data_IF_425396451599
#
_entry.id   IF_425396451599
#
_cell.length_a   1.000
_cell.length_b   1.000
_cell.length_c   1.000
_cell.angle_alpha   90.00
_cell.angle_beta   90.00
_cell.angle_gamma   90.00
#
_symmetry.space_group_name_H-M   'P 1'
#
loop_
_entity.id
_entity.type
_entity.pdbx_description
1 polymer ?
#
# COMPACT_ATOMS: atom_id res chain seq x y z
N UNK A 1 -39.42 -21.85 2.37
CA UNK A 1 -38.11 -22.07 2.33
C UNK A 1 -37.47 -20.49 3.27
N UNK A 2 -37.20 -20.50 4.41
CA UNK A 2 -36.58 -19.58 5.01
C UNK A 2 -34.77 -19.45 4.29
N UNK A 3 -34.91 -18.16 4.18
CA UNK A 3 -33.68 -17.66 3.67
C UNK A 3 -32.86 -17.79 4.25
N UNK A 4 -31.64 -18.17 4.13
CA UNK A 4 -30.26 -18.68 5.15
C UNK A 4 -29.87 -17.26 5.34
N UNK A 5 -29.89 -16.78 7.27
CA UNK A 5 -29.11 -15.74 7.96
C UNK A 5 -27.81 -14.96 6.95
N UNK A 6 -28.11 -13.93 6.29
CA UNK A 6 -26.73 -13.71 5.78
C UNK A 6 -25.12 -13.96 5.89
N UNK A 7 -25.10 -14.00 7.25
CA UNK A 7 -23.99 -14.85 8.32
C UNK A 7 -23.64 -16.29 8.11
N UNK A 8 -24.59 -16.85 7.47
CA UNK A 8 -24.42 -18.20 7.47
C UNK A 8 -23.64 -18.18 6.08
N UNK A 9 -24.30 -17.93 5.07
CA UNK A 9 -23.39 -17.56 3.78
C UNK A 9 -22.20 -16.79 3.65
N UNK A 10 -22.13 -15.91 4.39
CA UNK A 10 -20.82 -15.17 4.17
C UNK A 10 -19.64 -16.14 4.82
N UNK A 11 -20.01 -16.85 6.22
CA UNK A 11 -19.43 -17.89 6.76
C UNK A 11 -18.63 -18.74 5.64
N UNK A 12 -19.88 -19.30 4.84
CA UNK A 12 -19.97 -21.04 4.27
C UNK A 12 -19.01 -20.30 2.74
N UNK A 13 -18.79 -19.03 2.10
CA UNK A 13 -18.40 -18.45 1.42
C UNK A 13 -17.02 -18.41 1.52
N UNK A 14 -16.38 -17.38 3.26
CA UNK A 14 -14.69 -17.57 3.48
C UNK A 14 -14.41 -18.84 3.73
N UNK A 15 -14.96 -19.72 4.43
CA UNK A 15 -14.52 -21.25 4.25
C UNK A 15 -13.98 -21.80 3.20
N UNK A 16 -14.45 -21.78 2.02
CA UNK A 16 -14.73 -21.91 0.67
C UNK A 16 -13.50 -21.37 0.36
N UNK A 17 -13.79 -19.98 -0.07
CA UNK A 17 -12.08 -19.38 -0.63
C UNK A 17 -10.89 -19.72 0.17
N UNK A 18 -11.18 -19.91 1.25
CA UNK A 18 -9.75 -20.15 2.53
C UNK A 18 -9.40 -21.38 1.80
N UNK A 19 -9.84 -22.47 1.44
CA UNK A 19 -9.74 -23.57 1.06
C UNK A 19 -9.26 -23.65 0.14
N UNK A 20 -9.64 -23.00 -0.84
CA UNK A 20 -9.11 -23.01 -2.65
C UNK A 20 -7.84 -21.62 -2.84
N UNK A 21 -7.73 -20.64 -2.20
CA UNK A 21 -6.57 -19.99 -1.78
C UNK A 21 -5.92 -20.19 -1.01
N UNK A 22 -4.81 -21.22 -0.91
CA UNK A 22 -3.88 -21.64 0.06
C UNK A 22 -2.41 -20.58 0.00
N UNK A 23 -2.29 -20.39 -1.31
CA UNK A 23 -0.96 -19.54 -1.54
C UNK A 23 -1.64 -17.75 -1.32
N UNK A 24 -1.91 -17.40 -0.35
CA UNK A 24 -2.09 -16.14 -0.36
C UNK A 24 -1.00 -15.56 -0.06
N UNK A 25 -0.45 -14.37 -0.39
CA UNK A 25 1.09 -13.25 0.07
C UNK A 25 0.03 -12.41 1.32
N UNK A 26 0.60 -13.29 2.70
CA UNK A 26 0.39 -12.18 3.77
C UNK A 26 1.32 -10.93 3.74
N UNK A 27 0.74 -10.14 4.23
CA UNK A 27 1.38 -8.63 4.32
C UNK A 27 2.73 -8.82 5.47
N UNK A 28 3.48 -7.81 5.12
CA UNK A 28 4.40 -8.30 5.99
C UNK A 28 3.85 -7.86 7.59
N UNK A 29 4.46 -8.48 8.25
CA UNK A 29 4.12 -8.18 9.79
C UNK A 29 4.20 -6.81 10.41
N UNK A 30 5.22 -6.68 10.27
CA UNK A 30 5.94 -5.71 11.18
C UNK A 30 6.05 -4.65 10.29
N UNK A 31 5.96 -3.79 9.39
CA UNK A 31 5.59 -3.07 8.17
C UNK A 31 5.50 -1.63 9.36
N UNK A 32 5.96 -0.63 9.57
CA UNK A 32 4.99 0.75 10.50
C UNK A 32 3.94 0.82 9.40
N UNK A 33 3.08 1.91 10.29
CA UNK A 33 2.31 2.38 9.97
C UNK A 33 1.87 2.89 8.21
N UNK A 34 2.98 4.25 8.47
CA UNK A 34 3.24 4.88 7.29
C UNK A 34 3.26 3.99 6.42
N UNK A 35 4.29 3.14 6.39
CA UNK A 35 5.06 2.48 5.23
C UNK A 35 3.78 1.76 4.53
N UNK A 36 2.65 1.39 5.31
CA UNK A 36 1.58 0.23 4.97
C UNK A 36 1.17 1.40 4.22
N UNK A 37 0.77 2.30 4.55
CA UNK A 37 -0.40 3.48 3.48
C UNK A 37 0.62 3.55 2.75
N UNK A 38 2.27 3.94 2.16
CA UNK A 38 2.98 4.34 1.34
C UNK A 38 2.90 3.11 0.56
N UNK A 39 2.75 1.72 0.75
CA UNK A 39 2.94 0.76 0.11
C UNK A 39 1.23 0.80 -0.61
N UNK A 40 0.31 1.20 0.30
CA UNK A 40 -1.15 0.92 -0.29
C UNK A 40 -1.34 1.95 -1.50
N UNK A 41 -0.46 2.61 -1.65
CA UNK A 41 -0.59 4.04 -2.72
C UNK A 41 0.49 3.03 -4.08
N UNK A 42 1.34 2.45 -3.54
CA UNK A 42 1.55 1.89 -4.85
C UNK A 42 0.85 0.33 -5.29
N UNK A 43 -0.06 -0.28 -4.71
CA UNK A 43 -0.87 -1.37 -5.10
C UNK A 43 -2.12 -1.18 -5.43
N UNK A 44 -2.37 0.49 -5.59
CA UNK A 44 -3.27 0.85 -6.45
C UNK A 44 -3.69 0.45 -7.36
N UNK A 45 -4.01 -0.73 -8.24
CA UNK A 45 -4.52 -1.16 -9.63
C UNK A 45 -3.07 -1.95 -10.08
N UNK A 46 -2.65 -2.11 -9.03
CA UNK A 46 -1.19 -2.70 -9.53
C UNK A 46 -1.49 -4.27 -9.04
N UNK A 47 -0.34 -5.23 -9.57
CA UNK A 47 -0.06 -6.52 -8.74
C UNK A 47 0.95 -6.33 -8.03
N UNK A 48 0.71 -7.39 -6.39
CA UNK A 48 1.55 -7.56 -5.40
C UNK A 48 2.82 -6.98 -5.80
N UNK A 49 3.40 -7.76 -7.05
CA UNK A 49 5.04 -7.30 -7.20
C UNK A 49 5.33 -6.29 -7.67
N UNK A 50 4.89 -5.60 -8.66
CA UNK A 50 4.62 -4.28 -9.02
C UNK A 50 4.86 -3.13 -8.04
N UNK A 51 4.04 -3.27 -7.17
CA UNK A 51 3.95 -2.69 -5.81
C UNK A 51 5.02 -2.88 -4.71
N UNK A 52 5.80 -3.86 -4.75
CA UNK A 52 6.61 -4.23 -3.69
C UNK A 52 8.10 -3.94 -4.63
N UNK A 53 8.36 -3.79 -6.03
CA UNK A 53 9.58 -3.30 -6.74
C UNK A 53 9.28 -1.78 -6.79
N UNK A 54 8.22 -1.20 -7.04
CA UNK A 54 8.10 0.27 -6.93
C UNK A 54 8.49 0.82 -5.30
N UNK A 55 7.96 0.04 -4.12
CA UNK A 55 8.67 0.58 -3.15
C UNK A 55 9.19 0.10 -2.65
N UNK A 56 10.08 -0.70 -3.05
CA UNK A 56 11.57 -1.31 -2.83
C UNK A 56 12.81 -0.10 -3.10
N UNK A 57 12.63 0.13 -4.49
CA UNK A 57 12.84 1.81 -5.16
C UNK A 57 12.79 2.72 -4.53
N UNK A 58 11.98 3.42 -3.84
CA UNK A 58 11.62 4.27 -3.33
C UNK A 58 12.63 3.97 -2.03
N UNK A 59 12.57 2.86 -1.07
CA UNK A 59 13.51 2.87 0.05
C UNK A 59 15.16 2.50 -0.20
N UNK A 60 15.45 2.06 -1.37
CA UNK A 60 16.51 1.94 -1.52
C UNK A 60 17.36 3.00 -2.16
N UNK A 61 16.55 4.27 -3.01
CA UNK A 61 16.81 5.55 -3.72
C UNK A 61 16.85 6.58 -2.90
N UNK A 62 15.65 6.80 -1.82
CA UNK A 62 16.52 7.64 -1.20
C UNK A 62 16.57 7.34 0.61
N UNK A 63 16.91 8.53 1.48
CA UNK A 63 17.30 8.07 2.38
C UNK A 63 16.31 7.98 3.44
N UNK A 64 15.57 8.56 3.53
CA UNK A 64 14.13 8.40 4.34
C UNK A 64 12.90 9.26 3.62
N UNK A 65 11.88 9.28 4.67
CA UNK A 65 10.34 9.50 3.98
C UNK A 65 10.71 11.19 3.58
N UNK A 66 11.25 11.67 4.57
CA UNK A 66 11.53 13.04 4.69
C UNK A 66 12.08 13.79 2.94
N UNK A 67 13.03 12.87 2.51
CA UNK A 67 13.42 13.80 1.26
C UNK A 67 12.50 12.56 0.19
N UNK A 68 11.56 11.40 0.24
CA UNK A 68 10.57 11.51 -0.68
C UNK A 68 9.50 12.52 -0.45
N UNK A 69 9.29 12.96 0.82
CA UNK A 69 8.13 14.27 0.55
C UNK A 69 8.62 15.20 -0.01
N UNK A 70 9.71 15.61 -0.79
CA UNK A 70 10.39 16.79 -0.95
C UNK A 70 11.00 16.60 -2.58
N UNK A 71 10.76 15.48 -2.66
CA UNK A 71 11.27 14.94 -4.37
C UNK A 71 9.91 15.68 -4.89
N UNK A 72 10.12 15.75 -6.29
CA UNK A 72 9.15 15.71 -7.30
C UNK A 72 8.10 15.19 -7.74
N UNK A 73 7.06 15.01 -8.27
CA UNK A 73 6.10 14.49 -8.84
C UNK A 73 6.71 13.50 -10.22
N UNK A 74 7.36 14.34 -10.27
CA UNK A 74 8.03 14.05 -11.85
C UNK A 74 8.83 12.75 -11.67
N UNK A 75 10.27 13.22 -10.71
CA UNK A 75 11.07 12.30 -10.19
C UNK A 75 10.76 10.65 -9.58
N UNK A 76 9.38 10.89 -8.71
CA UNK A 76 9.08 9.90 -8.06
C UNK A 76 7.92 8.94 -9.11
N UNK A 77 7.35 9.76 -10.31
CA UNK A 77 7.20 9.16 -11.19
C UNK A 77 7.97 8.30 -12.00
N UNK A 78 8.88 8.90 -12.17
CA UNK A 78 10.13 7.61 -12.94
C UNK A 78 10.35 6.94 -12.21
N UNK A 79 10.66 7.14 -10.78
CA UNK A 79 11.16 5.91 -10.00
C UNK A 79 9.98 4.66 -9.87
N UNK A 80 8.76 5.03 -9.68
CA UNK A 80 7.59 4.46 -9.91
C UNK A 80 6.93 3.84 -11.15
N UNK A 81 8.10 3.53 -12.16
CA UNK A 81 7.28 3.36 -13.76
C UNK A 81 6.97 2.01 -13.83
N UNK A 82 6.83 1.35 -12.89
CA UNK A 82 6.67 0.09 -13.45
C UNK A 82 5.10 -0.31 -12.30
N UNK A 83 4.80 0.24 -11.90
CA UNK A 83 3.12 0.70 -11.47
C UNK A 83 2.66 1.16 -13.05
N UNK A 84 1.19 0.80 -13.26
CA UNK A 84 0.17 1.26 -14.24
C UNK A 84 -0.43 2.29 -14.20
N UNK A 85 0.02 3.11 -12.75
CA UNK A 85 -0.87 4.77 -12.83
C UNK A 85 0.17 5.28 -11.92
N UNK A 86 1.73 5.31 -12.62
CA UNK A 86 2.90 5.83 -11.40
C UNK A 86 2.23 6.99 -11.18
N UNK A 87 2.23 8.08 -12.06
CA UNK A 87 1.98 9.65 -11.91
C UNK A 87 0.66 9.81 -10.74
N UNK A 88 -0.18 8.58 -10.67
CA UNK A 88 -1.26 8.86 -9.76
C UNK A 88 -0.58 8.42 -8.63
N UNK A 89 -0.40 7.53 -8.44
CA UNK A 89 0.49 6.83 -7.03
C UNK A 89 1.27 7.65 -6.31
N UNK A 90 2.09 8.78 -7.26
CA UNK A 90 3.60 9.26 -7.32
C UNK A 90 2.78 10.35 -5.90
N UNK A 91 1.98 10.88 -6.51
CA UNK A 91 0.90 12.02 -5.87
C UNK A 91 0.09 12.04 -4.34
N UNK A 92 -0.40 10.71 -4.00
CA UNK A 92 -1.11 9.86 -3.46
C UNK A 92 0.01 9.78 -2.18
N UNK A 93 1.04 9.55 -2.73
CA UNK A 93 2.05 8.70 -2.04
C UNK A 93 2.25 9.99 -1.03
N UNK A 94 3.04 11.12 -1.97
CA UNK A 94 3.76 11.89 -1.54
C UNK A 94 2.14 13.17 -1.06
N UNK A 95 1.24 12.55 -0.83
CA UNK A 95 0.04 13.59 0.10
C UNK A 95 0.20 12.71 1.02
N UNK A 96 0.07 11.52 1.23
CA UNK A 96 -0.29 10.73 2.59
C UNK A 96 1.12 11.41 3.10
N UNK A 97 2.65 11.45 2.74
CA UNK A 97 3.62 11.84 3.22
C UNK A 97 3.75 13.67 4.23
N UNK A 98 3.25 13.70 3.12
CA UNK A 98 2.63 15.36 3.80
C UNK A 98 1.66 15.47 4.79
N UNK A 99 0.33 15.04 4.55
CA UNK A 99 -0.37 14.89 5.73
C UNK A 99 0.05 14.20 7.05
N UNK A 100 0.72 13.48 6.91
CA UNK A 100 1.47 12.75 8.30
C UNK A 100 2.48 13.96 8.74
N UNK A 101 3.13 14.34 8.24
CA UNK A 101 4.72 15.24 8.65
C UNK A 101 3.69 16.27 8.96
N UNK A 102 2.94 17.17 8.31
CA UNK A 102 2.11 18.48 9.21
C UNK A 102 1.15 17.76 10.75
N UNK A 103 0.85 16.27 10.65
CA UNK A 103 -0.25 16.60 11.59
C UNK A 103 0.59 15.96 12.48
N UNK A 104 1.60 15.83 12.50
CA UNK A 104 2.64 14.84 13.74
C UNK A 104 4.20 15.12 13.99
N UNK A 105 4.78 16.07 12.51
CA UNK A 105 6.15 16.35 12.71
C UNK A 105 7.27 15.07 12.68
N UNK A 106 6.63 13.84 12.04
CA UNK A 106 6.71 12.43 12.33
C UNK A 106 6.37 11.75 11.19
N UNK A 107 7.77 10.83 10.73
CA UNK A 107 6.87 9.64 10.01
C UNK A 107 6.14 8.56 10.65
N UNK A 108 5.69 8.75 11.51
CA UNK A 108 5.13 7.54 12.45
C UNK A 108 3.87 7.68 12.47
N UNK A 109 2.89 6.70 13.00
CA UNK A 109 1.45 6.87 13.38
C UNK A 109 1.17 5.45 14.41
N UNK A 110 2.23 5.43 15.31
CA UNK A 110 1.74 3.95 16.28
C UNK A 110 1.60 5.20 17.73
N UNK A 111 0.94 5.85 17.66
CA UNK A 111 0.72 6.41 18.94
C UNK A 111 -0.27 5.92 19.68
#
# INVERSE_FOLDING_TARGET
MSAPKRASLIKKTFSVLKKHFTNVQLPVKDRPIVEQLLYAACLENATPDQATEAFSKLQTRYVDWNEVRVTTNSELTEVMGCLPNAAQSARDLRRILFNVYETHFSFDLSF
#
